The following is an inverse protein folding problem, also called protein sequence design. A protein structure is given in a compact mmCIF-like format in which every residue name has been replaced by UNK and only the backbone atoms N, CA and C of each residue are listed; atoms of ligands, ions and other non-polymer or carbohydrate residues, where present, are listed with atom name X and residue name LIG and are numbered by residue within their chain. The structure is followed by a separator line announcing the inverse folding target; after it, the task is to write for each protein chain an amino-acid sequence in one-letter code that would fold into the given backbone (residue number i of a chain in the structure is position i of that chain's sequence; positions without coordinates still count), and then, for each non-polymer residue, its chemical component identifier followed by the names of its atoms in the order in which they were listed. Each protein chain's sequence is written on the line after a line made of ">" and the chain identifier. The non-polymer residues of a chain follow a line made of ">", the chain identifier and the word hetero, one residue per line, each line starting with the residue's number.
data_IF_589858246034
#
_entry.id   IF_589858246034
#
_cell.length_a   1.000
_cell.length_b   1.000
_cell.length_c   1.000
_cell.angle_alpha   90.00
_cell.angle_beta   90.00
_cell.angle_gamma   90.00
#
_symmetry.space_group_name_H-M   'P 1'
#
loop_
_entity.id
_entity.type
_entity.pdbx_description
1 polymer ?
#
# COMPACT_ATOMS: atom_id res chain seq x y z
N UNK A 1 7.15 19.54 25.26
CA UNK A 1 8.35 20.20 24.56
C UNK A 1 9.17 19.12 23.60
N UNK A 2 9.97 18.02 23.94
CA UNK A 2 10.24 17.37 23.81
C UNK A 2 9.69 15.97 23.04
N UNK A 3 8.34 15.56 23.29
CA UNK A 3 8.15 14.56 22.65
C UNK A 3 7.12 14.89 21.33
N UNK A 4 6.67 16.24 21.37
CA UNK A 4 5.66 16.34 20.52
C UNK A 4 7.25 16.64 19.10
N UNK A 5 8.37 16.74 19.42
CA UNK A 5 9.19 16.75 17.88
C UNK A 5 9.44 15.72 17.58
N UNK A 6 9.44 14.57 18.58
CA UNK A 6 9.45 13.24 18.46
C UNK A 6 8.60 12.51 18.00
N UNK A 7 7.28 12.77 17.78
CA UNK A 7 6.45 12.80 17.09
C UNK A 7 6.49 12.70 15.48
N UNK A 8 6.62 14.37 15.32
CA UNK A 8 7.04 14.88 14.16
C UNK A 8 8.03 14.43 13.08
N UNK A 9 8.82 14.14 14.15
CA UNK A 9 10.16 13.35 13.38
C UNK A 9 9.62 11.45 12.86
N UNK A 10 8.96 11.38 13.39
CA UNK A 10 8.68 9.47 13.48
C UNK A 10 7.82 9.99 12.08
N UNK A 11 6.96 10.85 12.22
CA UNK A 11 5.50 11.00 10.93
C UNK A 11 6.20 11.18 9.53
N UNK A 12 7.39 12.53 9.66
CA UNK A 12 8.53 12.82 8.77
C UNK A 12 9.51 11.61 7.94
N UNK A 13 9.97 11.02 9.16
CA UNK A 13 10.90 9.52 8.41
C UNK A 13 10.07 8.59 8.46
N UNK A 14 8.79 8.44 8.69
CA UNK A 14 7.68 7.29 7.88
C UNK A 14 7.12 7.97 5.78
N UNK A 15 6.77 9.12 5.97
CA UNK A 15 6.56 9.64 5.01
C UNK A 15 7.46 9.66 3.97
N UNK A 16 9.34 10.11 4.60
CA UNK A 16 10.49 9.77 3.52
C UNK A 16 10.79 8.46 3.00
N UNK A 17 10.31 7.53 4.11
CA UNK A 17 10.43 6.30 3.54
C UNK A 17 9.25 5.84 2.93
N UNK A 18 8.33 6.39 2.92
CA UNK A 18 6.97 5.59 1.87
C UNK A 18 7.58 6.53 0.14
N UNK A 19 7.99 7.69 0.30
CA UNK A 19 8.18 8.18 -0.67
C UNK A 19 9.27 7.42 -1.69
N UNK A 20 10.16 7.19 -0.55
CA UNK A 20 11.63 5.97 -1.08
C UNK A 20 11.20 5.36 -1.87
N UNK A 21 10.16 3.96 -0.99
CA UNK A 21 9.73 3.02 -1.72
C UNK A 21 8.75 3.04 -2.63
N UNK A 22 7.98 4.15 -2.99
CA UNK A 22 7.45 4.95 -4.34
C UNK A 22 8.48 4.77 -5.68
N UNK A 23 9.12 5.50 -5.40
CA UNK A 23 10.52 5.75 -6.09
C UNK A 23 11.23 4.72 -6.44
N UNK A 24 11.67 3.80 -5.68
CA UNK A 24 12.13 2.50 -6.06
C UNK A 24 11.04 1.80 -7.02
N UNK A 25 9.85 1.63 -6.52
CA UNK A 25 8.99 0.73 -6.85
C UNK A 25 8.75 1.44 -8.96
N UNK A 26 8.76 2.57 -9.13
CA UNK A 26 8.81 2.92 -10.14
C UNK A 26 10.14 2.61 -11.07
N UNK A 27 10.99 3.30 -10.28
CA UNK A 27 12.54 2.71 -11.16
C UNK A 27 12.39 1.16 -11.26
N UNK A 28 11.98 0.36 -10.34
CA UNK A 28 12.27 -1.00 -10.74
C UNK A 28 10.95 -1.37 -12.17
N UNK A 29 9.84 -0.90 -11.34
CA UNK A 29 8.71 -1.08 -13.14
C UNK A 29 9.30 -0.62 -14.28
N UNK A 30 9.75 1.10 -14.32
CA UNK A 30 10.51 1.02 -15.69
C UNK A 30 11.44 -0.06 -16.18
N UNK A 31 12.03 -0.17 -15.36
CA UNK A 31 13.27 -1.76 -15.84
C UNK A 31 12.70 -2.81 -16.48
N UNK A 32 11.50 -3.25 -15.66
CA UNK A 32 10.65 -4.03 -16.56
C UNK A 32 10.43 -4.25 -17.33
N UNK A 33 9.65 -2.85 -17.92
CA UNK A 33 9.14 -2.29 -18.93
C UNK A 33 9.89 -2.26 -20.35
N UNK A 34 11.43 -1.86 -19.77
CA UNK A 34 12.48 -1.72 -20.59
C UNK A 34 12.64 -3.30 -21.31
N UNK A 35 13.26 -4.38 -20.39
CA UNK A 35 13.67 -5.24 -20.13
C UNK A 35 12.35 -6.61 -20.82
N UNK A 36 11.24 -6.41 -20.60
CA UNK A 36 9.86 -7.16 -21.52
C UNK A 36 9.90 -6.36 -22.95
N UNK A 37 9.84 -5.35 -22.89
CA UNK A 37 9.64 -4.81 -24.46
C UNK A 37 10.94 -5.13 -25.06
N UNK A 38 12.31 -5.67 -24.91
CA UNK A 38 13.32 -6.16 -24.99
C UNK A 38 13.51 -7.36 -25.61
N UNK A 39 12.92 -8.03 -24.68
CA UNK A 39 12.44 -9.60 -24.69
C UNK A 39 11.57 -9.76 -25.70
N UNK A 40 10.63 -9.01 -25.66
CA UNK A 40 9.35 -9.39 -27.57
C UNK A 40 9.90 -8.94 -28.57
N UNK A 41 10.75 -8.03 -28.59
CA UNK A 41 11.30 -7.57 -29.98
C UNK A 41 11.90 -8.84 -29.96
N UNK A 42 12.95 -9.07 -29.30
CA UNK A 42 13.81 -10.43 -29.17
C UNK A 42 13.01 -11.70 -29.97
N UNK A 43 11.54 -11.91 -29.40
CA UNK A 43 11.00 -13.17 -29.55
C UNK A 43 10.22 -12.63 -30.84
N UNK A 44 10.28 -11.48 -31.59
CA UNK A 44 9.54 -11.24 -32.67
C UNK A 44 10.46 -11.37 -33.91
N UNK A 45 11.71 -11.04 -33.48
CA UNK A 45 12.70 -11.36 -34.61
C UNK A 45 13.11 -13.07 -34.76
N UNK A 46 13.34 -13.58 -33.69
CA UNK A 46 13.31 -14.70 -33.40
C UNK A 46 12.30 -15.88 -34.54
N UNK A 47 10.82 -15.18 -34.05
CA UNK A 47 9.45 -15.95 -34.86
C UNK A 47 10.02 -15.54 -36.50
N UNK A 48 10.37 -14.78 -36.78
CA UNK A 48 10.39 -14.17 -38.46
C UNK A 48 11.42 -15.53 -38.68
N UNK A 49 12.93 -15.54 -38.07
CA UNK A 49 13.88 -16.48 -38.44
C UNK A 49 13.17 -18.12 -38.47
N UNK A 50 12.75 -18.21 -37.54
CA UNK A 50 12.50 -19.34 -37.22
C UNK A 50 11.27 -19.82 -38.72
N UNK A 51 10.22 -18.75 -38.73
CA UNK A 51 9.33 -19.32 -40.00
C UNK A 51 10.00 -19.16 -41.40
N UNK A 52 10.98 -18.59 -41.50
CA UNK A 52 11.97 -18.47 -42.84
C UNK A 52 12.57 -19.82 -42.68
N UNK A 53 13.26 -20.17 -41.39
CA UNK A 53 14.06 -21.66 -41.62
C UNK A 53 13.07 -22.98 -41.80
N UNK A 54 12.01 -23.03 -41.14
CA UNK A 54 11.06 -23.80 -41.10
C UNK A 54 10.36 -23.84 -42.88
N UNK A 55 10.20 -22.89 -43.44
CA UNK A 55 9.91 -22.40 -44.66
C UNK A 55 10.58 -22.95 -45.64
N UNK A 56 12.34 -22.76 -45.66
CA UNK A 56 13.44 -23.57 -46.42
C UNK A 56 13.04 -25.01 -46.29
N UNK A 57 13.32 -25.58 -44.97
CA UNK A 57 13.52 -27.27 -44.70
C UNK A 57 11.92 -27.09 -45.61
N UNK A 58 10.33 -26.77 -45.19
CA UNK A 58 10.03 -27.82 -45.77
C UNK A 58 10.35 -28.23 -47.47
N UNK A 59 10.57 -26.97 -48.07
CA UNK A 59 10.67 -26.86 -49.39
C UNK A 59 12.16 -27.92 -49.61
N UNK A 60 13.52 -28.25 -49.15
CA UNK A 60 14.26 -28.89 -48.77
C UNK A 60 13.47 -30.86 -48.65
N UNK A 61 12.52 -30.51 -48.11
CA UNK A 61 11.96 -32.42 -47.34
C UNK A 61 11.39 -32.59 -49.42
N UNK A 62 10.53 -31.57 -49.58
CA UNK A 62 9.59 -31.90 -50.70
C UNK A 62 10.43 -31.87 -51.66
N UNK A 63 11.62 -31.45 -52.05
CA UNK A 63 12.97 -31.60 -53.21
C UNK A 63 13.32 -33.12 -52.72
N UNK A 64 13.80 -33.86 -50.96
CA UNK A 64 14.12 -34.89 -51.05
C UNK A 64 12.94 -35.59 -51.31
N UNK A 65 11.72 -35.80 -51.40
CA UNK A 65 10.46 -36.50 -51.04
C UNK A 65 10.18 -37.29 -52.96
N UNK A 66 10.65 -36.58 -53.30
CA UNK A 66 11.03 -38.04 -54.93
C UNK A 66 11.36 -39.08 -54.26
N UNK A 67 12.12 -39.64 -53.54
CA UNK A 67 12.77 -40.65 -53.38
C UNK A 67 13.08 -41.21 -52.06
N UNK A 68 11.72 -40.91 -51.01
CA UNK A 68 12.08 -41.26 -49.37
C UNK A 68 10.29 -41.30 -48.86
N UNK A 69 9.66 -42.45 -48.69
CA UNK A 69 9.03 -42.34 -47.56
C UNK A 69 9.38 -42.43 -46.34
N UNK A 70 9.66 -41.50 -45.80
CA UNK A 70 9.87 -41.60 -44.20
C UNK A 70 8.75 -40.20 -43.38
N UNK A 71 8.21 -40.77 -42.52
CA UNK A 71 7.49 -39.75 -41.79
C UNK A 71 8.31 -39.28 -40.64
N UNK A 72 8.76 -38.14 -41.03
CA UNK A 72 9.33 -37.24 -39.90
C UNK A 72 8.07 -36.65 -39.32
N UNK A 73 7.28 -36.80 -38.87
CA UNK A 73 6.32 -36.12 -38.09
C UNK A 73 7.43 -34.68 -37.69
N UNK A 74 7.51 -33.65 -38.07
CA UNK A 74 8.47 -32.49 -37.43
C UNK A 74 7.31 -31.87 -36.11
N UNK A 75 7.46 -32.60 -34.83
CA UNK A 75 7.48 -32.42 -33.61
C UNK A 75 8.93 -31.66 -33.23
N UNK A 76 8.99 -30.91 -33.78
CA UNK A 76 10.00 -30.13 -32.89
C UNK A 76 9.02 -29.42 -31.58
N UNK A 77 9.38 -30.27 -30.92
CA UNK A 77 8.88 -29.84 -29.17
C UNK A 77 10.18 -29.09 -29.23
N UNK A 78 10.35 -28.03 -29.20
CA UNK A 78 11.21 -27.21 -28.20
C UNK A 78 10.71 -27.40 -26.98
N UNK A 79 11.66 -28.23 -26.41
CA UNK A 79 11.35 -28.32 -25.19
C UNK A 79 12.09 -26.84 -24.65
N UNK A 80 11.54 -26.22 -23.84
CA UNK A 80 11.27 -25.05 -23.37
C UNK A 80 12.74 -25.16 -22.01
N UNK A 81 13.57 -26.62 -22.24
CA UNK A 81 14.14 -27.41 -21.17
C UNK A 81 15.48 -27.06 -22.42
N UNK A 82 15.86 -25.85 -22.37
CA UNK A 82 17.56 -25.59 -22.62
C UNK A 82 18.31 -25.81 -21.55
N UNK A 83 19.09 -26.66 -21.85
CA UNK A 83 20.14 -27.25 -20.62
C UNK A 83 20.86 -26.17 -20.32
N UNK A 84 21.01 -24.72 -20.66
CA UNK A 84 21.43 -23.26 -20.48
C UNK A 84 20.56 -22.52 -19.08
N UNK A 85 19.40 -22.99 -19.30
CA UNK A 85 18.41 -21.96 -18.25
C UNK A 85 18.45 -22.72 -16.95
N UNK A 86 18.62 -24.27 -16.75
CA UNK A 86 19.02 -24.90 -15.78
C UNK A 86 20.08 -24.82 -15.60
N UNK A 87 21.66 -24.22 -16.11
CA UNK A 87 22.52 -23.66 -15.08
C UNK A 87 22.89 -22.41 -14.93
N UNK A 88 21.51 -21.71 -15.67
CA UNK A 88 21.68 -20.15 -15.30
C UNK A 88 20.65 -20.04 -14.25
N UNK A 89 20.24 -21.13 -13.34
CA UNK A 89 19.54 -21.57 -11.77
C UNK A 89 20.60 -21.99 -11.23
N UNK A 90 21.48 -23.00 -11.65
CA UNK A 90 22.26 -23.33 -11.01
C UNK A 90 23.88 -22.51 -10.44
N UNK A 91 24.25 -21.32 -11.10
CA UNK A 91 24.88 -20.22 -11.59
C UNK A 91 23.81 -18.81 -10.46
N UNK A 92 22.95 -19.24 -9.70
CA UNK A 92 22.53 -18.11 -8.59
C UNK A 92 23.61 -17.79 -7.69
N UNK A 93 24.12 -16.97 -7.74
CA UNK A 93 25.24 -16.31 -6.98
C UNK A 93 24.73 -16.28 -5.18
N UNK A 94 23.70 -17.35 -4.85
CA UNK A 94 23.72 -17.02 -3.26
C UNK A 94 24.65 -17.89 -2.38
N UNK A 95 25.34 -18.43 -3.11
CA UNK A 95 26.64 -19.42 -2.21
C UNK A 95 28.18 -19.50 -2.55
N UNK A 96 28.21 -18.13 -3.06
CA UNK A 96 29.69 -18.05 -3.31
C UNK A 96 30.30 -17.08 -2.48
N UNK A 97 31.68 -17.13 -1.65
CA UNK A 97 32.12 -16.60 -1.06
C UNK A 97 32.27 -15.76 -1.81
N UNK A 98 32.30 -14.52 -1.78
CA UNK A 98 32.56 -12.95 -2.15
C UNK A 98 33.95 -12.61 -1.51
N UNK A 99 34.95 -13.04 -2.02
CA UNK A 99 36.18 -12.71 -1.19
C UNK A 99 37.56 -12.59 -2.77
N UNK A 100 37.26 -11.91 -3.25
CA UNK A 100 38.60 -11.18 -4.35
C UNK A 100 37.81 -10.58 -5.08
N UNK A 101 38.36 -8.81 -5.78
CA UNK A 101 38.20 -8.19 -6.73
C UNK A 101 38.67 -8.90 -8.04
N UNK A 102 39.60 -10.27 -8.08
CA UNK A 102 39.76 -10.46 -9.11
C UNK A 102 38.92 -11.33 -9.78
N UNK A 103 38.12 -12.38 -8.84
CA UNK A 103 36.97 -13.10 -9.32
C UNK A 103 36.00 -12.40 -10.08
N UNK A 104 35.65 -11.25 -10.08
CA UNK A 104 34.31 -10.33 -10.64
C UNK A 104 34.98 -10.02 -12.18
N UNK A 105 36.28 -9.39 -12.25
CA UNK A 105 36.87 -9.48 -13.71
C UNK A 105 37.09 -10.58 -14.47
N UNK A 106 37.59 -11.74 -13.42
CA UNK A 106 37.31 -13.18 -14.49
C UNK A 106 35.92 -13.42 -15.06
N UNK A 107 34.97 -13.21 -14.51
CA UNK A 107 33.47 -13.73 -14.66
C UNK A 107 33.07 -12.21 -15.82
N UNK A 108 33.45 -11.81 -15.65
CA UNK A 108 33.17 -10.07 -16.58
C UNK A 108 33.51 -10.70 -18.10
N UNK A 109 35.03 -10.99 -18.17
CA UNK A 109 35.44 -11.64 -19.07
C UNK A 109 34.99 -13.02 -20.32
N UNK A 110 35.00 -13.89 -18.83
CA UNK A 110 34.32 -14.88 -19.31
C UNK A 110 32.76 -14.83 -19.95
N UNK A 111 32.39 -13.56 -19.34
CA UNK A 111 30.74 -13.76 -20.15
C UNK A 111 30.79 -12.89 -21.29
N UNK A 112 31.71 -11.73 -21.28
CA UNK A 112 32.22 -11.16 -22.87
C UNK A 112 32.99 -12.12 -23.69
N UNK A 113 33.20 -13.18 -23.45
CA UNK A 113 33.80 -14.04 -24.46
C UNK A 113 32.81 -15.05 -24.62
N UNK A 114 32.25 -15.64 -23.58
CA UNK A 114 30.46 -16.29 -24.45
C UNK A 114 29.67 -15.42 -25.17
N UNK A 115 29.75 -14.20 -24.63
CA UNK A 115 28.69 -13.17 -26.33
C UNK A 115 29.35 -13.13 -27.36
N UNK A 116 30.98 -12.94 -27.34
CA UNK A 116 31.31 -12.89 -28.68
C UNK A 116 31.26 -14.31 -29.39
N UNK A 117 31.63 -15.69 -28.80
CA UNK A 117 31.18 -17.03 -28.90
C UNK A 117 29.78 -17.37 -29.64
N UNK A 118 28.76 -16.31 -28.69
CA UNK A 118 27.38 -16.54 -29.43
C UNK A 118 27.07 -15.43 -30.64
N UNK A 119 27.88 -14.58 -30.57
CA UNK A 119 27.34 -13.61 -31.88
C UNK A 119 28.31 -14.51 -33.48
N UNK A 120 29.44 -15.34 -32.75
CA UNK A 120 30.04 -15.62 -34.06
C UNK A 120 29.06 -17.10 -34.28
N UNK A 121 28.30 -17.74 -33.81
CA UNK A 121 27.70 -19.12 -34.05
C UNK A 121 26.67 -17.93 -34.56
N UNK A 122 25.74 -16.86 -34.39
CA UNK A 122 24.51 -16.61 -34.55
C UNK A 122 25.02 -15.90 -36.31
N UNK A 123 26.10 -15.49 -36.25
CA UNK A 123 26.62 -15.21 -37.71
C UNK A 123 26.68 -16.03 -38.92
N UNK A 124 27.55 -17.15 -38.29
CA UNK A 124 27.63 -18.59 -39.12
C UNK A 124 26.20 -18.90 -39.15
N UNK A 125 25.15 -19.11 -38.20
CA UNK A 125 23.91 -19.43 -38.88
C UNK A 125 23.38 -18.79 -39.48
N UNK A 126 23.21 -17.40 -39.82
CA UNK A 126 22.74 -16.22 -41.18
C UNK A 126 23.39 -16.69 -41.94
N UNK A 127 24.81 -17.28 -42.39
CA UNK A 127 25.56 -16.86 -43.33
C UNK A 127 24.82 -18.36 -44.20
N UNK A 128 24.83 -19.59 -43.25
CA UNK A 128 24.43 -20.67 -43.97
C UNK A 128 23.04 -20.59 -44.26
N UNK A 129 22.42 -20.17 -43.64
CA UNK A 129 20.80 -19.67 -43.93
C UNK A 129 20.66 -19.22 -45.34
N UNK A 130 21.32 -17.79 -45.66
CA UNK A 130 21.67 -17.27 -46.98
C UNK A 130 22.23 -18.36 -47.97
N UNK A 131 23.51 -18.86 -47.96
CA UNK A 131 23.64 -19.93 -48.68
C UNK A 131 22.55 -20.96 -49.25
N UNK A 132 21.82 -21.02 -48.59
CA UNK A 132 20.98 -22.07 -48.67
C UNK A 132 20.02 -21.56 -49.77
N UNK A 133 19.55 -20.68 -48.70
CA UNK A 133 18.64 -19.55 -50.14
C UNK A 133 19.21 -19.88 -51.55
N UNK A 134 20.40 -19.03 -51.13
CA UNK A 134 20.56 -19.15 -53.16
C UNK A 134 20.53 -20.28 -53.57
N UNK A 135 20.83 -21.40 -53.25
CA UNK A 135 20.56 -22.53 -53.95
C UNK A 135 19.04 -23.19 -54.24
N UNK A 136 18.30 -23.24 -53.15
CA UNK A 136 17.08 -23.63 -52.91
C UNK A 136 16.58 -22.58 -53.82
N UNK A 137 16.29 -21.75 -53.85
CA UNK A 137 15.43 -20.69 -54.45
C UNK A 137 15.54 -20.59 -55.78
N UNK A 138 16.97 -21.10 -56.33
CA UNK A 138 17.28 -21.28 -58.07
C UNK A 138 15.98 -22.58 -58.13
N UNK A 139 15.68 -23.08 -57.05
CA UNK A 139 15.82 -24.88 -57.88
C UNK A 139 13.98 -24.93 -57.52
N UNK A 140 13.26 -24.36 -56.55
CA UNK A 140 11.98 -24.27 -55.67
C UNK A 140 12.24 -22.36 -55.23
N UNK A 141 10.65 -21.52 -55.92
CA UNK A 141 10.44 -20.75 -55.44
C UNK A 141 10.16 -20.41 -53.90
N UNK A 142 10.27 -19.76 -53.28
CA UNK A 142 10.05 -19.24 -51.94
C UNK A 142 8.21 -19.43 -51.89
N UNK A 143 7.52 -19.94 -50.74
CA UNK A 143 6.19 -20.33 -50.79
C UNK A 143 5.81 -18.92 -49.41
N UNK A 144 5.65 -17.95 -49.72
CA UNK A 144 5.30 -16.74 -48.88
C UNK A 144 4.01 -16.47 -47.91
N UNK A 145 3.54 -17.54 -48.95
CA UNK A 145 2.07 -18.10 -47.62
C UNK A 145 2.16 -18.92 -46.81
N UNK A 146 2.88 -19.76 -47.19
CA UNK A 146 3.38 -20.89 -46.17
C UNK A 146 4.33 -20.24 -44.86
N UNK A 147 5.33 -19.22 -45.33
CA UNK A 147 5.59 -18.55 -44.63
C UNK A 147 4.65 -17.76 -43.47
N UNK A 148 4.14 -16.85 -44.34
CA UNK A 148 3.11 -16.25 -43.31
C UNK A 148 2.50 -17.19 -42.43
N UNK A 149 1.94 -18.43 -42.85
CA UNK A 149 1.55 -19.02 -41.67
C UNK A 149 2.40 -19.88 -40.67
N UNK A 150 3.50 -19.78 -40.96
CA UNK A 150 4.64 -20.24 -40.26
C UNK A 150 4.85 -19.15 -38.86
N UNK A 151 4.95 -17.84 -39.29
CA UNK A 151 5.30 -16.70 -38.75
C UNK A 151 4.11 -16.37 -37.56
N UNK A 152 2.45 -16.23 -38.53
CA UNK A 152 1.74 -16.61 -37.72
C UNK A 152 1.20 -17.24 -36.39
N UNK A 153 1.95 -18.33 -36.49
CA UNK A 153 1.88 -19.82 -35.77
C UNK A 153 3.03 -19.39 -34.56
N UNK A 154 4.06 -18.96 -35.13
CA UNK A 154 5.18 -18.80 -34.54
C UNK A 154 5.04 -17.48 -33.17
N UNK A 155 4.34 -16.33 -33.88
CA UNK A 155 4.02 -15.32 -32.79
C UNK A 155 3.17 -15.11 -31.99
N UNK A 156 1.96 -16.85 -32.31
CA UNK A 156 1.06 -16.92 -31.57
C UNK A 156 1.62 -17.76 -30.03
N UNK A 157 2.29 -18.65 -30.50
CA UNK A 157 3.49 -19.38 -29.31
C UNK A 157 4.10 -18.38 -28.53
N UNK A 158 4.66 -17.46 -29.06
CA UNK A 158 5.61 -16.04 -27.94
C UNK A 158 4.20 -15.45 -27.79
N UNK A 159 2.96 -15.73 -27.62
CA UNK A 159 2.15 -14.72 -26.93
C UNK A 159 1.96 -13.58 -27.61
N UNK A 160 1.70 -13.14 -29.19
CA UNK A 160 2.17 -12.38 -29.54
C UNK A 160 0.94 -11.97 -30.69
N UNK A 161 -0.28 -11.60 -30.17
CA UNK A 161 -1.39 -12.28 -31.06
C UNK A 161 -2.32 -10.25 -31.11
N UNK A 162 -1.11 -9.71 -32.09
CA UNK A 162 -1.98 -8.18 -32.62
C UNK A 162 -1.23 -8.20 -34.08
N UNK A 163 -2.50 -7.57 -34.66
CA UNK A 163 -2.62 -7.30 -36.01
C UNK A 163 -1.15 -6.93 -36.60
N UNK A 164 -0.69 -7.93 -37.58
CA UNK A 164 0.63 -7.24 -38.36
C UNK A 164 -0.23 -6.97 -39.68
N UNK A 165 1.30 -6.50 -40.69
CA UNK A 165 1.45 -6.54 -42.03
C UNK A 165 2.64 -6.76 -41.97
N UNK A 166 2.58 -7.88 -43.37
CA UNK A 166 3.81 -8.45 -43.81
C UNK A 166 4.12 -7.98 -45.38
N UNK A 167 5.06 -7.77 -45.96
CA UNK A 167 5.58 -7.34 -47.07
C UNK A 167 7.14 -8.06 -47.34
N UNK A 168 7.14 -8.97 -48.77
CA UNK A 168 8.33 -9.33 -49.35
C UNK A 168 8.84 -8.07 -50.07
N UNK A 169 9.68 -7.79 -50.21
CA UNK A 169 10.40 -6.55 -51.02
C UNK A 169 11.49 -7.02 -51.40
N UNK A 170 11.83 -6.92 -53.02
CA UNK A 170 12.75 -6.85 -53.63
C UNK A 170 13.70 -5.37 -53.80
N UNK A 171 15.20 -5.84 -53.27
CA UNK A 171 16.05 -4.51 -54.01
C UNK A 171 16.25 -4.07 -55.04
N UNK A 172 15.60 -3.44 -55.59
CA UNK A 172 15.48 -2.64 -56.69
C UNK A 172 16.13 -1.61 -57.36
N UNK A 173 16.49 -0.96 -58.48
CA UNK A 173 16.26 0.73 -58.49
C UNK A 173 14.85 0.84 -57.81
N UNK A 174 13.53 0.80 -57.94
CA UNK A 174 12.60 0.98 -57.21
C UNK A 174 11.79 -0.29 -56.29
N UNK A 175 12.42 -0.60 -55.14
CA UNK A 175 11.63 -1.35 -54.16
C UNK A 175 10.43 -1.76 -54.96
N UNK A 176 9.95 -3.04 -55.63
CA UNK A 176 9.60 -4.07 -55.51
C UNK A 176 8.48 -5.21 -54.99
N UNK A 177 7.26 -4.97 -54.36
CA UNK A 177 6.32 -6.20 -53.46
C UNK A 177 6.14 -7.10 -54.40
N UNK A 178 6.94 -8.15 -53.80
CA UNK A 178 6.84 -9.32 -54.13
C UNK A 178 5.85 -10.08 -54.17
N UNK A 179 4.97 -9.96 -52.28
CA UNK A 179 3.95 -10.58 -51.45
C UNK A 179 3.76 -9.54 -50.39
N UNK A 180 2.78 -9.68 -50.46
CA UNK A 180 1.81 -8.47 -49.42
C UNK A 180 0.57 -9.22 -48.65
N UNK A 181 0.23 -8.83 -47.28
CA UNK A 181 -0.37 -9.70 -46.43
C UNK A 181 -0.56 -8.54 -44.99
N UNK A 182 -1.76 -8.51 -45.17
CA UNK A 182 -2.40 -7.37 -44.27
C UNK A 182 -3.45 -8.55 -43.17
N UNK A 183 -3.51 -8.66 -41.70
CA UNK A 183 -4.86 -8.97 -40.74
C UNK A 183 -5.79 -7.91 -40.73
N UNK A 184 -6.89 -8.96 -41.76
CA UNK A 184 -7.92 -8.28 -41.95
C UNK A 184 -8.56 -7.75 -40.69
N UNK A 185 -8.54 -8.14 -39.41
CA UNK A 185 -9.41 -7.70 -38.58
C UNK A 185 -9.85 -6.01 -37.83
N UNK A 186 -8.80 -5.39 -38.55
CA UNK A 186 -8.96 -4.01 -37.88
C UNK A 186 -8.86 -3.28 -39.32
N UNK A 187 -10.54 -3.12 -40.31
CA UNK A 187 -10.41 -2.06 -41.04
C UNK A 187 -10.45 -0.61 -40.33
N UNK A 188 -9.60 0.47 -40.25
CA UNK A 188 -9.50 1.74 -39.72
C UNK A 188 -8.61 1.98 -38.72
N UNK A 189 -8.06 1.56 -38.09
CA UNK A 189 -6.72 1.71 -37.26
C UNK A 189 -5.37 2.22 -37.85
N UNK A 190 -4.79 3.56 -37.53
CA UNK A 190 -3.81 3.87 -38.42
C UNK A 190 -2.31 3.10 -38.14
N UNK A 191 -1.48 2.69 -38.74
CA UNK A 191 -0.38 2.21 -38.84
C UNK A 191 0.51 3.41 -38.90
N UNK A 192 0.02 4.51 -37.93
CA UNK A 192 1.46 5.81 -37.82
C UNK A 192 2.45 5.19 -36.73
N UNK A 193 2.16 4.31 -35.67
CA UNK A 193 2.67 4.34 -34.77
C UNK A 193 3.32 2.48 -34.92
N UNK A 194 2.88 1.90 -36.05
CA UNK A 194 3.62 0.37 -36.54
C UNK A 194 5.42 0.30 -36.47
N UNK A 195 5.30 -0.75 -35.31
CA UNK A 195 6.95 -1.27 -35.47
C UNK A 195 7.55 -2.05 -36.42
N UNK A 196 8.75 -1.45 -36.97
CA UNK A 196 9.17 -2.38 -38.66
C UNK A 196 10.14 -3.42 -38.05
N UNK A 197 10.07 -4.89 -38.10
CA UNK A 197 10.83 -5.83 -38.47
C UNK A 197 11.27 -6.01 -39.87
N UNK A 198 12.62 -6.05 -39.87
CA UNK A 198 13.23 -6.48 -41.32
C UNK A 198 14.33 -7.72 -40.77
N UNK A 199 13.80 -8.68 -42.07
CA UNK A 199 14.63 -9.71 -42.04
C UNK A 199 15.15 -10.25 -43.37
N UNK A 200 16.71 -10.35 -43.65
CA UNK A 200 17.31 -10.37 -44.52
C UNK A 200 17.67 -11.36 -45.21
N UNK A 201 16.64 -11.84 -46.41
CA UNK A 201 17.12 -13.45 -46.73
C UNK A 201 18.23 -13.57 -47.33
N UNK A 202 18.33 -12.76 -48.49
CA UNK A 202 19.81 -12.27 -49.60
C UNK A 202 19.57 -11.07 -49.66
N UNK A 203 20.77 -10.51 -50.58
CA UNK A 203 21.09 -8.87 -50.68
C UNK A 203 19.87 -8.69 -51.27
N UNK A 204 19.35 -9.33 -51.89
CA UNK A 204 18.26 -8.73 -52.99
C UNK A 204 17.11 -8.73 -52.44
N UNK A 205 16.44 -9.87 -51.41
CA UNK A 205 15.00 -9.77 -50.72
C UNK A 205 15.46 -9.90 -49.27
N UNK A 206 13.98 -8.73 -48.77
CA UNK A 206 14.16 -9.02 -47.37
C UNK A 206 12.46 -8.66 -46.99
N UNK A 207 12.28 -9.22 -45.86
CA UNK A 207 10.82 -9.46 -45.07
C UNK A 207 10.68 -8.34 -44.04
N UNK A 208 9.69 -7.56 -44.66
CA UNK A 208 9.12 -6.51 -43.88
C UNK A 208 7.81 -6.44 -42.89
N UNK A 209 8.22 -6.97 -41.35
CA UNK A 209 7.22 -6.83 -41.00
C UNK A 209 6.51 -5.56 -39.46
N UNK A 210 5.29 -5.34 -40.03
CA UNK A 210 5.14 -4.37 -39.56
C UNK A 210 3.84 -4.50 -38.61
N UNK A 211 4.07 -4.31 -37.21
CA UNK A 211 3.20 -4.55 -35.90
C UNK A 211 2.76 -3.57 -35.13
N UNK A 212 1.67 -3.12 -35.33
CA UNK A 212 0.55 -2.51 -34.90
C UNK A 212 0.62 -2.68 -32.97
N UNK A 213 0.64 -1.66 -32.66
CA UNK A 213 0.92 -1.22 -30.80
C UNK A 213 1.94 -2.05 -30.47
N UNK A 214 3.05 -2.83 -30.45
CA UNK A 214 3.44 -3.76 -29.73
C UNK A 214 3.59 -3.36 -28.34
N UNK A 215 3.73 -2.73 -27.76
CA UNK A 215 3.42 -1.87 -26.41
C UNK A 215 2.09 -2.60 -25.72
N UNK A 216 0.84 -2.95 -26.30
CA UNK A 216 -0.15 -3.51 -25.71
C UNK A 216 0.51 -4.92 -25.22
N UNK A 217 1.30 -5.78 -26.23
CA UNK A 217 1.59 -6.87 -26.34
C UNK A 217 2.52 -6.78 -24.58
N UNK A 218 3.01 -6.00 -24.36
CA UNK A 218 4.31 -5.75 -23.19
C UNK A 218 3.39 -5.61 -21.84
N UNK A 219 2.27 -4.87 -22.17
CA UNK A 219 1.47 -4.89 -21.18
C UNK A 219 1.06 -5.96 -20.41
N UNK A 220 0.32 -6.62 -21.57
CA UNK A 220 -0.99 -7.56 -21.54
C UNK A 220 0.59 -8.81 -20.62
N UNK A 221 1.81 -8.76 -20.84
CA UNK A 221 2.42 -9.86 -20.31
C UNK A 221 3.00 -9.84 -19.24
N UNK A 222 3.24 -8.38 -18.90
CA UNK A 222 3.25 -7.46 -17.36
C UNK A 222 2.16 -7.42 -16.40
N UNK A 223 0.79 -7.66 -16.89
CA UNK A 223 0.17 -7.13 -16.48
C UNK A 223 -0.13 -8.02 -15.18
N UNK A 224 0.03 -9.53 -14.46
CA UNK A 224 0.40 -10.05 -13.66
C UNK A 224 0.88 -9.50 -12.80
N UNK A 225 2.04 -9.14 -13.19
CA UNK A 225 3.02 -7.95 -12.46
C UNK A 225 2.76 -6.54 -11.52
N UNK A 226 1.95 -6.36 -12.69
CA UNK A 226 1.12 -4.66 -12.16
C UNK A 226 0.53 -5.06 -11.16
N UNK A 227 -0.69 -5.80 -11.43
CA UNK A 227 -1.52 -6.20 -10.41
C UNK A 227 -1.14 -6.58 -9.23
N UNK A 228 -0.01 -7.20 -9.39
CA UNK A 228 1.02 -8.26 -7.61
C UNK A 228 1.09 -6.96 -7.09
N UNK A 229 1.71 -5.97 -7.83
CA UNK A 229 2.62 -5.07 -7.38
C UNK A 229 1.91 -4.17 -6.57
N UNK A 230 0.66 -3.83 -7.58
CA UNK A 230 -0.42 -2.78 -7.22
C UNK A 230 -1.08 -2.85 -5.79
N UNK A 231 -1.14 -4.38 -5.76
CA UNK A 231 -2.26 -4.67 -4.64
C UNK A 231 -1.29 -4.72 -3.46
N UNK A 232 -0.07 -5.25 -3.72
CA UNK A 232 1.38 -5.08 -2.54
C UNK A 232 1.44 -3.67 -2.11
N UNK A 233 1.43 -2.84 -2.84
CA UNK A 233 1.64 -1.26 -2.50
C UNK A 233 0.13 -0.75 -1.80
N UNK A 234 -0.87 -1.11 -1.89
CA UNK A 234 -2.66 -0.99 -1.70
C UNK A 234 -2.19 -1.40 0.07
N UNK A 235 -1.64 -2.40 0.06
CA UNK A 235 -1.22 -3.13 1.65
C UNK A 235 -0.59 -2.58 2.43
N UNK A 236 0.54 -1.78 1.77
CA UNK A 236 1.93 -1.10 2.43
C UNK A 236 0.83 0.11 3.19
N UNK A 237 0.34 0.74 1.77
CA UNK A 237 -0.47 1.99 2.14
C UNK A 237 -1.34 1.97 3.50
N UNK A 238 -1.84 0.72 3.16
CA UNK A 238 -3.68 0.70 4.38
C UNK A 238 -2.53 0.03 5.75
N UNK A 239 -1.93 -0.18 5.63
CA UNK A 239 -1.02 -0.42 7.33
C UNK A 239 -0.14 0.84 7.42
N UNK A 240 -0.12 1.87 6.78
CA UNK A 240 0.60 2.84 6.55
C UNK A 240 -0.17 3.89 7.53
N UNK A 241 -1.65 4.22 6.86
CA UNK A 241 -2.35 4.62 7.14
C UNK A 241 -2.96 4.38 8.92
N UNK A 242 -3.18 3.04 8.94
CA UNK A 242 -3.28 2.27 9.86
C UNK A 242 -2.22 2.90 10.98
N UNK A 243 -1.00 2.92 10.77
CA UNK A 243 0.27 2.93 11.49
C UNK A 243 0.05 4.55 12.03
N UNK A 244 -0.29 5.52 11.18
CA UNK A 244 -0.63 7.32 11.39
C UNK A 244 -1.35 7.32 12.20
N UNK A 245 -2.80 7.03 11.89
CA UNK A 245 -3.64 6.41 12.64
C UNK A 245 -3.72 6.56 14.38
N UNK A 246 -3.23 5.24 14.56
CA UNK A 246 -2.71 4.68 15.80
C UNK A 246 -1.74 5.85 16.76
N UNK A 247 -0.63 6.00 16.09
CA UNK A 247 0.24 7.15 16.61
C UNK A 247 -0.53 8.63 17.23
N UNK A 248 -1.31 8.88 15.73
CA UNK A 248 -2.16 10.36 16.52
C UNK A 248 -3.14 10.36 17.62
N UNK A 249 -3.87 9.27 17.93
CA UNK A 249 -4.57 8.31 18.92
C UNK A 249 -3.74 8.52 20.13
N UNK A 250 -2.58 8.05 20.33
CA UNK A 250 -1.70 7.43 21.00
C UNK A 250 -1.37 8.87 21.52
N UNK A 251 -0.80 9.69 20.88
CA UNK A 251 -0.33 11.06 21.06
C UNK A 251 -1.41 11.84 22.19
N UNK A 252 -2.88 11.32 21.65
CA UNK A 252 -3.76 12.26 22.43
C UNK A 252 -4.19 11.88 23.71
N UNK A 253 -4.01 10.68 24.17
CA UNK A 253 -4.29 9.86 25.42
C UNK A 253 -3.01 10.25 26.01
N UNK A 254 -1.75 10.86 25.92
CA UNK A 254 -0.65 11.14 26.35
C UNK A 254 -0.79 12.31 26.83
N UNK A 255 -1.01 13.30 26.18
CA UNK A 255 -1.49 14.62 26.76
C UNK A 255 -2.94 14.61 27.69
N UNK A 256 -4.22 14.15 27.31
CA UNK A 256 -5.06 13.90 28.31
C UNK A 256 -4.25 13.49 29.46
N UNK A 257 -3.26 12.41 29.85
CA UNK A 257 -3.00 11.51 30.82
C UNK A 257 -2.11 12.79 31.47
N UNK A 258 -1.20 13.65 30.94
CA UNK A 258 -0.07 14.61 31.31
C UNK A 258 -1.04 15.41 32.09
N UNK A 259 -1.86 16.14 31.36
CA UNK A 259 -3.08 17.33 31.33
C UNK A 259 -4.06 16.57 33.46
N UNK A 260 -3.74 15.59 32.69
CA UNK A 260 -5.11 14.68 34.38
C UNK A 260 -4.17 15.04 35.34
N UNK A 261 -2.50 14.50 35.21
CA UNK A 261 -1.96 14.09 36.12
C UNK A 261 -1.36 16.11 36.83
N UNK A 262 -1.06 16.64 36.09
CA UNK A 262 -0.86 18.10 36.26
C UNK A 262 -2.18 18.90 37.28
N UNK A 263 -3.87 18.49 36.76
CA UNK A 263 -4.64 19.21 37.42
C UNK A 263 -4.88 18.52 38.55
N UNK A 264 -4.47 17.40 38.83
CA UNK A 264 -5.12 16.21 40.08
C UNK A 264 -4.21 16.90 41.05
N UNK A 265 -2.28 17.38 40.41
CA UNK A 265 -1.27 17.87 41.12
C UNK A 265 -1.82 19.14 41.96
N UNK A 266 -2.65 19.61 40.88
CA UNK A 266 -2.89 20.99 41.69
C UNK A 266 -3.67 20.94 42.59
N UNK A 267 -4.80 20.25 42.26
CA UNK A 267 -6.20 20.15 42.80
C UNK A 267 -5.82 19.70 44.70
N UNK A 268 -4.76 18.58 44.79
CA UNK A 268 -4.63 18.06 45.82
C UNK A 268 -3.52 19.24 46.44
N UNK A 269 -2.35 19.76 46.08
CA UNK A 269 -1.67 20.63 46.66
C UNK A 269 -2.69 21.72 47.18
N UNK A 270 -3.16 22.15 46.71
CA UNK A 270 -3.96 23.42 47.78
C UNK A 270 -4.89 23.15 49.08
N UNK A 271 -5.33 21.94 49.10
CA UNK A 271 -6.08 21.81 50.32
C UNK A 271 -5.36 20.75 51.64
N UNK A 272 -4.04 20.90 50.80
CA UNK A 272 -2.70 20.00 51.98
C UNK A 272 -2.67 21.66 52.47
N UNK A 273 -2.02 22.41 51.39
CA UNK A 273 -1.53 23.74 52.14
C UNK A 273 -2.55 24.44 52.72
N UNK A 274 -3.27 24.26 52.66
CA UNK A 274 -4.83 25.09 53.54
C UNK A 274 -4.72 24.55 54.95
N UNK A 275 -4.60 22.82 54.86
CA UNK A 275 -4.78 22.17 55.73
C UNK A 275 -3.31 22.65 56.88
N UNK A 276 -2.17 22.89 56.13
CA UNK A 276 -1.04 22.65 56.90
C UNK A 276 -0.81 23.74 57.02
N UNK A 277 -1.29 24.97 56.61
CA UNK A 277 -1.14 26.74 57.41
C UNK A 277 -2.31 26.74 58.60
N UNK A 278 -3.33 26.01 58.83
CA UNK A 278 -4.36 26.24 59.80
C UNK A 278 -3.96 25.25 60.82
N UNK A 279 -3.23 24.04 60.43
CA UNK A 279 -2.39 23.82 61.59
C UNK A 279 -1.11 23.95 62.37
N UNK A 280 -0.28 24.26 61.18
CA UNK A 280 0.72 25.53 61.97
C UNK A 280 0.67 26.55 62.78
N UNK A 281 -0.82 27.27 62.47
CA UNK A 281 -1.18 28.44 63.60
C UNK A 281 -1.53 27.73 64.80
N UNK A 282 -2.19 26.72 64.79
CA UNK A 282 -2.62 25.63 65.57
C UNK A 282 -1.12 25.02 67.00
N UNK A 283 -0.59 25.09 66.27
CA UNK A 283 0.89 24.48 67.20
C UNK A 283 2.09 25.57 67.14
N UNK A 284 2.08 26.91 66.72
CA UNK A 284 3.01 28.18 66.77
C UNK A 284 2.12 29.27 67.44
N UNK A 285 0.97 29.35 67.68
CA UNK A 285 0.47 30.25 68.60
C UNK A 285 -0.63 29.95 69.59
N UNK A 286 0.17 29.85 70.59
CA UNK A 286 -0.46 29.21 71.62
C UNK A 286 -1.36 30.22 72.71
N UNK A 287 -1.47 31.46 71.76
CA UNK A 287 -2.70 32.51 72.85
C UNK A 287 -4.01 32.80 71.95
N UNK A 288 -4.39 31.47 71.10
CA UNK A 288 -5.14 31.36 70.34
C UNK A 288 -6.45 31.09 71.32
N UNK A 289 -8.06 32.49 71.14
CA UNK A 289 -8.61 32.06 72.08
C UNK A 289 -9.69 30.55 71.46
N UNK A 290 -9.97 29.92 72.32
CA UNK A 290 -10.82 28.19 72.03
C UNK A 290 -11.84 28.71 71.03
N UNK A 291 -12.75 29.51 70.59
CA UNK A 291 -13.26 29.94 68.94
C UNK A 291 -12.42 29.76 68.14
N UNK A 292 -10.86 30.19 68.44
CA UNK A 292 -10.17 30.47 66.99
C UNK A 292 -9.85 28.99 67.25
N UNK A 293 -9.33 28.28 67.75
CA UNK A 293 -8.80 26.86 67.88
C UNK A 293 -9.84 26.06 67.09
N UNK A 294 -11.12 26.26 67.42
CA UNK A 294 -12.24 25.72 66.97
C UNK A 294 -12.15 25.63 65.36
N UNK A 295 -12.07 26.96 65.04
CA UNK A 295 -12.67 27.60 63.61
C UNK A 295 -11.31 27.10 62.77
N UNK A 296 -10.11 26.85 62.98
CA UNK A 296 -8.88 26.06 62.56
C UNK A 296 -9.06 24.52 62.11
N UNK A 297 -9.54 24.05 63.13
CA UNK A 297 -9.74 22.65 63.37
C UNK A 297 -10.88 22.37 62.23
N UNK A 298 -12.13 22.98 62.51
CA UNK A 298 -13.00 22.84 61.29
C UNK A 298 -12.09 23.03 59.94
N UNK A 299 -11.69 23.85 59.87
CA UNK A 299 -10.58 24.11 58.29
C UNK A 299 -10.03 22.85 58.07
N UNK A 300 -9.32 22.14 58.87
CA UNK A 300 -8.08 21.01 58.55
C UNK A 300 -9.18 20.00 58.19
N UNK A 301 -10.35 19.83 59.45
CA UNK A 301 -11.34 18.59 59.17
C UNK A 301 -12.02 18.65 57.47
N UNK A 302 -12.63 20.12 56.94
CA UNK A 302 -13.12 20.74 55.89
C UNK A 302 -12.21 20.28 54.53
N UNK A 303 -10.90 20.00 55.01
CA UNK A 303 -9.96 20.35 54.05
C UNK A 303 -9.40 18.82 53.97
N UNK A 304 -9.15 18.16 55.06
CA UNK A 304 -9.29 16.52 54.77
C UNK A 304 -10.44 15.44 54.03
N UNK A 305 -11.81 15.85 54.13
CA UNK A 305 -13.12 15.48 53.55
C UNK A 305 -12.69 15.79 52.35
N UNK A 306 -12.14 17.29 51.76
CA UNK A 306 -12.35 17.63 50.45
C UNK A 306 -11.52 16.31 49.80
N UNK A 307 -10.16 16.28 50.52
CA UNK A 307 -8.89 15.47 50.12
C UNK A 307 -9.43 14.00 50.22
N UNK A 308 -10.40 13.27 50.95
CA UNK A 308 -11.17 12.26 50.50
C UNK A 308 -11.78 12.07 49.70
N UNK A 309 -12.65 12.88 49.21
CA UNK A 309 -14.17 13.35 48.72
C UNK A 309 -13.15 12.91 46.58
N UNK A 310 -11.80 13.47 46.40
CA UNK A 310 -11.09 13.85 45.15
C UNK A 310 -10.59 12.39 45.06
N UNK A 311 -10.07 11.92 46.52
CA UNK A 311 -9.34 10.54 46.19
C UNK A 311 -10.30 9.26 45.50
N UNK A 312 -11.60 9.11 46.85
CA UNK A 312 -12.44 8.46 45.63
C UNK A 312 -13.19 8.91 44.56
N UNK A 313 -13.01 9.80 44.12
CA UNK A 313 -13.18 10.40 42.25
C UNK A 313 -11.76 9.80 40.85
N UNK A 314 -10.46 9.81 41.97
CA UNK A 314 -9.76 9.03 41.17
C UNK A 314 -9.89 7.61 41.32
N UNK A 315 -9.92 7.20 42.23
CA UNK A 315 -10.43 5.76 42.38
C UNK A 315 -11.35 5.06 41.28
N UNK A 316 -12.46 5.48 41.39
CA UNK A 316 -14.26 5.31 40.58
C UNK A 316 -12.86 5.88 39.57
N UNK A 317 -12.32 6.84 38.65
CA UNK A 317 -12.10 6.83 36.78
C UNK A 317 -11.22 5.68 36.79
N UNK A 318 -10.35 5.20 37.94
CA UNK A 318 -9.46 4.07 37.55
C UNK A 318 -10.37 2.89 37.49
N UNK A 319 -11.03 2.44 38.36
CA UNK A 319 -11.86 1.31 38.03
C UNK A 319 -12.72 1.80 37.15
N UNK A 320 -13.36 2.67 37.11
CA UNK A 320 -14.27 2.05 34.98
C UNK A 320 -13.64 2.24 34.24
N UNK A 321 -12.21 2.77 34.12
CA UNK A 321 -11.46 2.70 33.05
C UNK A 321 -10.99 0.78 32.97
N UNK A 322 -11.30 -0.14 33.37
CA UNK A 322 -11.10 -1.84 33.92
C UNK A 322 -12.22 -2.13 32.85
N UNK A 323 -11.73 -2.97 31.70
CA UNK A 323 -12.57 -3.65 30.52
C UNK A 323 -14.04 -4.26 31.18
N UNK A 324 -13.93 -4.69 32.46
CA UNK A 324 -14.97 -5.21 33.16
C UNK A 324 -15.78 -4.49 34.17
N UNK A 325 -16.03 -3.26 33.62
CA UNK A 325 -16.85 -2.73 34.51
C UNK A 325 -18.40 -3.16 33.40
N UNK A 326 -19.48 -3.44 34.74
CA UNK A 326 -21.16 -3.60 33.86
C UNK A 326 -21.77 -2.62 34.46
N UNK A 327 -22.42 -1.92 33.91
CA UNK A 327 -23.64 -1.15 34.27
C UNK A 327 -24.81 -1.79 34.83
N UNK A 328 -25.23 -1.47 35.70
CA UNK A 328 -26.99 -1.99 36.24
C UNK A 328 -28.00 -1.42 35.06
N UNK A 329 -28.45 -1.69 33.91
CA UNK A 329 -29.00 -1.00 33.25
C UNK A 329 -30.47 -1.46 34.25
N UNK A 330 -31.36 -0.47 34.61
CA UNK A 330 -32.56 -0.22 34.79
C UNK A 330 -33.54 0.32 34.22
N UNK A 331 -34.33 0.71 34.00
CA UNK A 331 -35.45 2.00 33.76
C UNK A 331 -35.65 3.11 34.85
N UNK A 332 -35.32 3.89 34.99
CA UNK A 332 -35.29 4.99 35.64
C UNK A 332 -36.38 6.32 35.45
N UNK A 333 -37.25 6.54 36.07
CA UNK A 333 -38.08 7.82 35.73
C UNK A 333 -37.42 9.06 36.22
N UNK A 334 -36.90 10.06 35.02
CA UNK A 334 -35.81 10.87 35.10
C UNK A 334 -36.64 11.81 36.41
N UNK A 335 -37.66 12.45 36.75
CA UNK A 335 -38.43 13.01 37.30
C UNK A 335 -38.04 12.73 38.73
N UNK A 336 -38.38 11.19 39.16
CA UNK A 336 -37.81 10.60 40.65
C UNK A 336 -36.39 11.07 40.82
N UNK A 337 -35.48 10.92 39.85
CA UNK A 337 -34.07 11.46 40.41
C UNK A 337 -33.78 12.62 40.24
N UNK A 338 -34.18 13.53 39.45
CA UNK A 338 -33.55 15.00 39.24
C UNK A 338 -34.60 15.92 40.49
N UNK A 339 -35.66 15.37 41.04
CA UNK A 339 -36.35 15.85 42.13
C UNK A 339 -35.39 16.15 43.57
N UNK A 340 -35.33 14.91 44.17
CA UNK A 340 -34.11 15.27 45.24
C UNK A 340 -33.12 15.88 44.93
N UNK A 341 -32.40 15.36 43.78
CA UNK A 341 -30.77 16.37 43.78
C UNK A 341 -31.02 17.35 43.27
N UNK A 342 -31.88 18.11 42.85
CA UNK A 342 -32.40 19.79 43.12
C UNK A 342 -32.67 20.12 44.09
N UNK A 343 -33.49 19.48 45.10
CA UNK A 343 -33.32 19.93 46.41
C UNK A 343 -32.07 19.75 46.78
N UNK A 344 -31.44 18.77 46.95
CA UNK A 344 -29.56 18.84 47.81
C UNK A 344 -29.12 20.18 47.35
N UNK A 345 -28.74 20.68 46.27
CA UNK A 345 -28.42 21.62 45.60
C UNK A 345 -28.81 22.92 46.60
N UNK A 346 -30.31 23.17 46.45
CA UNK A 346 -31.13 24.39 46.72
C UNK A 346 -30.61 24.49 48.46
N UNK A 347 -30.75 23.31 49.10
CA UNK A 347 -30.30 23.56 50.33
C UNK A 347 -28.61 23.59 50.77
N UNK A 348 -27.68 23.02 50.13
CA UNK A 348 -26.13 23.24 49.86
C UNK A 348 -25.70 24.34 49.47
N UNK A 349 -26.23 25.32 48.75
CA UNK A 349 -25.90 26.79 48.34
C UNK A 349 -26.21 27.67 49.01
N UNK A 350 -25.47 28.59 49.29
CA UNK A 350 -25.54 29.74 49.77
C UNK A 350 -25.69 31.21 48.78
N UNK A 351 -25.72 30.71 47.46
CA UNK A 351 -26.20 31.36 46.17
C UNK A 351 -27.78 31.36 46.16
N UNK A 352 -28.15 32.60 45.53
CA UNK A 352 -29.72 32.28 44.62
C UNK A 352 -29.88 31.48 43.59
N UNK A 353 -29.97 30.09 43.35
CA UNK A 353 -30.21 29.48 42.57
C UNK A 353 -31.37 29.19 41.79
N UNK A 354 -31.70 29.33 40.78
CA UNK A 354 -33.12 28.92 39.84
C UNK A 354 -32.85 28.13 39.32
N UNK A 355 -33.42 26.56 39.70
CA UNK A 355 -33.38 25.42 38.69
C UNK A 355 -34.38 25.43 38.56
N UNK A 356 -34.57 25.32 37.06
CA UNK A 356 -36.38 24.87 36.71
C UNK A 356 -36.28 23.31 35.47
N UNK A 357 -37.15 22.60 35.37
CA UNK A 357 -37.25 21.72 34.56
C UNK A 357 -38.27 21.71 34.05
N UNK A 358 -37.97 21.30 32.31
CA UNK A 358 -38.80 21.26 31.38
C UNK A 358 -38.90 19.45 31.09
N UNK A 359 -38.74 18.55 31.75
CA UNK A 359 -39.20 16.87 31.91
C UNK A 359 -40.12 16.33 31.86
N UNK A 360 -40.91 15.68 30.94
CA UNK A 360 -42.04 15.19 30.87
C UNK A 360 -41.97 14.17 32.02
N UNK A 361 -43.31 14.14 32.96
CA UNK A 361 -43.61 13.51 33.96
C UNK A 361 -43.19 11.98 33.79
N UNK A 362 -43.56 11.51 32.33
CA UNK A 362 -43.59 9.96 32.50
C UNK A 362 -42.35 9.56 31.30
N UNK A 363 -41.07 10.61 31.10
CA UNK A 363 -40.10 10.44 31.01
C UNK A 363 -39.28 8.78 31.42
N UNK A 364 -38.78 8.54 30.86
CA UNK A 364 -38.06 7.12 31.46
C UNK A 364 -36.39 6.94 30.46
N UNK A 365 -35.61 6.85 31.15
CA UNK A 365 -34.39 6.43 29.98
C UNK A 365 -34.10 5.27 31.12
N UNK A 366 -33.53 4.53 30.11
CA UNK A 366 -32.67 2.56 30.27
C UNK A 366 -31.36 2.96 31.14
N UNK A 367 -30.69 3.52 32.38
CA UNK A 367 -29.21 3.59 32.74
C UNK A 367 -29.30 3.35 34.14
N UNK A 368 -27.78 3.06 34.12
CA UNK A 368 -27.42 2.43 35.70
C UNK A 368 -27.83 4.27 36.23
N UNK A 369 -28.50 3.52 37.78
CA UNK A 369 -28.94 4.84 38.77
C UNK A 369 -27.85 5.56 39.37
N UNK A 370 -26.85 5.09 39.92
CA UNK A 370 -25.83 5.54 40.70
C UNK A 370 -25.07 6.54 39.72
N UNK A 371 -24.76 5.92 37.95
CA UNK A 371 -24.15 6.60 37.70
C UNK A 371 -24.71 7.75 36.81
N UNK A 372 -26.42 7.70 36.22
CA UNK A 372 -27.00 9.02 36.04
C UNK A 372 -26.98 9.95 37.13
N UNK A 373 -27.14 9.58 38.32
CA UNK A 373 -27.62 10.18 39.87
C UNK A 373 -25.87 11.14 39.53
N UNK A 374 -24.82 10.59 39.98
CA UNK A 374 -23.47 11.40 40.10
C UNK A 374 -22.79 12.21 38.62
N UNK A 375 -23.34 11.87 37.60
CA UNK A 375 -23.07 12.63 35.98
C UNK A 375 -24.19 13.87 36.23
N UNK A 376 -25.59 13.74 36.07
CA UNK A 376 -26.30 14.59 36.73
C UNK A 376 -26.14 16.03 37.67
N UNK A 377 -25.31 15.18 39.16
CA UNK A 377 -24.68 15.95 40.02
C UNK A 377 -23.84 16.83 39.76
N UNK A 378 -22.71 16.23 39.09
CA UNK A 378 -21.28 17.04 38.49
C UNK A 378 -21.53 17.94 37.80
N UNK A 379 -22.64 17.72 36.50
CA UNK A 379 -23.20 19.03 35.57
C UNK A 379 -23.78 20.33 36.18
N UNK A 380 -24.30 19.57 37.22
CA UNK A 380 -25.59 20.85 37.99
C UNK A 380 -24.50 21.32 39.30
N UNK A 381 -23.59 20.84 40.01
CA UNK A 381 -22.21 21.56 40.68
C UNK A 381 -21.40 22.18 39.44
N UNK A 382 -20.51 21.33 38.83
CA UNK A 382 -20.49 22.33 37.84
C UNK A 382 -20.65 24.21 37.07
N UNK A 383 -22.31 24.11 36.76
CA UNK A 383 -22.76 25.20 36.31
C UNK A 383 -23.07 25.98 37.62
N UNK A 384 -23.13 25.55 38.87
CA UNK A 384 -23.25 26.35 39.79
C UNK A 384 -22.10 27.28 40.25
N UNK A 385 -21.39 26.47 40.22
CA UNK A 385 -19.45 26.42 40.48
C UNK A 385 -19.38 27.74 39.20
N UNK A 386 -19.51 27.26 38.04
CA UNK A 386 -18.65 28.47 36.95
C UNK A 386 -19.95 29.05 36.41
N UNK A 387 -20.98 29.59 37.44
CA UNK A 387 -21.84 30.51 37.01
C UNK A 387 -21.79 32.27 37.55
N UNK A 388 -20.65 32.34 38.19
CA UNK A 388 -20.12 33.90 38.64
C UNK A 388 -20.68 34.10 40.07
N UNK A 389 -20.86 35.29 40.65
CA UNK A 389 -21.48 35.84 41.60
C UNK A 389 -22.58 35.97 41.96
N UNK A 390 -23.79 36.19 40.50
CA UNK A 390 -24.69 36.93 40.26
C UNK A 390 -25.67 35.44 39.85
N UNK A 391 -27.10 35.79 40.41
CA UNK A 391 -27.95 34.41 39.98
C UNK A 391 -28.17 33.05 39.05
N UNK A 392 -27.75 32.36 39.85
CA UNK A 392 -27.66 31.40 38.90
C UNK A 392 -28.97 30.44 38.16
N UNK A 393 -28.87 30.69 36.64
CA UNK A 393 -30.41 29.92 36.31
C UNK A 393 -29.61 28.19 35.88
N UNK A 394 -30.40 27.33 35.77
CA UNK A 394 -30.32 26.49 35.24
C UNK A 394 -31.52 25.68 34.80
N UNK A 395 -31.64 25.25 33.45
CA UNK A 395 -32.55 24.75 32.97
C UNK A 395 -32.52 23.23 32.54
N UNK A 396 -33.39 22.44 33.14
CA UNK A 396 -33.44 20.94 32.54
C UNK A 396 -33.93 20.19 31.85
N UNK A 397 -33.41 20.07 30.41
CA UNK A 397 -34.31 19.51 29.19
C UNK A 397 -34.81 18.16 28.90
N UNK A 398 -35.54 17.83 29.02
CA UNK A 398 -36.00 16.44 28.69
C UNK A 398 -36.80 16.79 27.23
N UNK A 399 -35.79 15.93 26.13
CA UNK A 399 -36.75 15.66 24.87
C UNK A 399 -36.39 13.91 24.57
N UNK A 400 -37.19 13.46 24.03
CA UNK A 400 -37.25 12.12 23.39
C UNK A 400 -37.29 12.16 22.26
#
# INVERSE_FOLDING_TARGET
>A
MKTRLRFKIIAVLICLSLAGLLISQGYWLKGLYVSSKKSTWDNIEEAMRMADYMELFLRLDSLSNNNFHSQINPQFSFSQDTAWEKRKDSLSTDNMPISSPNSTIQYIEAAQTLNEYLQIIGTLERNVQMLMHQKIDTLLPVNYAQFNTLLKNGLKKQGITVPYRLQVIRKEAKDSVLYAYTDASEKGESWKDAVHFTHVIEPEYYYELELQSPDRVVFRQMAGILISSFLLFMVILVAFVYLLYTILRLKTVEELKTDFTNNMTHELKTPISIAYAANDVLLNYSSTTNEKQKKYLDIVREQLNHLSGLVEQILTLSVENRSTFRLHLETIQVAELLTPLIEQFKLKTDKPIDITTEVPEHMTVTADRTHLYNMLSNLIGNAIKYSGEKTCRIILKGTV
#
